data_IF_203412543395
#
_entry.id   IF_203412543395
#
_cell.length_a   1.000
_cell.length_b   1.000
_cell.length_c   1.000
_cell.angle_alpha   90.00
_cell.angle_beta   90.00
_cell.angle_gamma   90.00
#
_symmetry.space_group_name_H-M   'P 1'
#
loop_
_entity.id
_entity.type
_entity.pdbx_description
1 polymer ?
#
# COMPACT_ATOMS: atom_id res chain seq x y z
N UNK A 1 108.62 -10.57 19.13
CA UNK A 1 108.42 -10.85 17.83
C UNK A 1 107.36 -11.76 17.87
N UNK A 2 106.32 -12.10 17.24
CA UNK A 2 105.23 -10.92 16.68
C UNK A 2 103.98 -10.85 17.13
N UNK A 3 103.61 -10.22 18.21
CA UNK A 3 102.61 -9.24 17.30
C UNK A 3 101.34 -9.34 16.79
N UNK A 4 99.94 -9.84 17.46
CA UNK A 4 99.12 -8.95 17.00
C UNK A 4 98.99 -8.72 15.59
N UNK A 5 98.10 -9.91 14.90
CA UNK A 5 97.40 -10.05 13.81
C UNK A 5 95.43 -9.83 13.81
N UNK A 6 95.15 -8.82 14.13
CA UNK A 6 93.55 -8.46 13.61
C UNK A 6 92.65 -9.46 13.77
N UNK A 7 92.20 -9.24 14.69
CA UNK A 7 90.52 -8.59 15.37
C UNK A 7 90.27 -8.06 14.23
N UNK A 8 89.72 -8.45 13.50
CA UNK A 8 88.64 -7.33 12.06
C UNK A 8 87.96 -7.96 11.17
N UNK A 9 87.04 -8.91 11.61
CA UNK A 9 85.88 -9.03 10.63
C UNK A 9 84.65 -9.27 11.12
N UNK A 10 84.14 -8.43 11.40
CA UNK A 10 82.38 -8.41 12.33
C UNK A 10 82.43 -6.98 11.85
N UNK A 11 82.24 -6.63 10.53
CA UNK A 11 81.41 -5.88 9.69
C UNK A 11 80.03 -5.96 9.90
N UNK A 12 79.58 -5.75 11.09
CA UNK A 12 78.01 -5.06 10.86
C UNK A 12 77.11 -5.63 9.59
N UNK A 13 76.21 -5.98 9.71
CA UNK A 13 75.73 -6.51 8.54
C UNK A 13 74.47 -4.77 8.14
N UNK A 14 74.41 -4.53 6.86
CA UNK A 14 73.12 -3.07 7.28
C UNK A 14 72.07 -3.74 7.64
N UNK A 15 71.28 -3.56 8.11
CA UNK A 15 70.49 -3.85 8.24
C UNK A 15 69.44 -2.56 7.97
N UNK A 16 69.40 -2.34 6.18
CA UNK A 16 68.22 -1.54 5.61
C UNK A 16 67.10 -1.33 6.54
N UNK A 17 66.48 -1.22 7.09
CA UNK A 17 65.41 -1.00 8.18
C UNK A 17 64.59 0.28 7.32
N UNK A 18 64.13 0.43 6.66
CA UNK A 18 63.80 1.65 5.88
C UNK A 18 62.93 1.83 4.47
N UNK A 19 62.02 1.51 4.65
CA UNK A 19 60.70 1.87 3.39
C UNK A 19 59.65 0.67 3.86
N UNK A 20 58.78 1.09 5.14
CA UNK A 20 57.59 0.76 5.20
C UNK A 20 56.67 1.59 5.51
N UNK A 21 56.73 2.98 5.66
CA UNK A 21 55.68 4.11 5.76
C UNK A 21 55.08 3.80 4.09
N UNK A 22 55.74 3.99 2.99
CA UNK A 22 54.78 4.40 1.88
C UNK A 22 53.98 3.08 1.70
N UNK A 23 53.99 1.85 2.30
CA UNK A 23 53.05 0.79 1.84
C UNK A 23 51.93 0.97 3.29
N UNK A 24 52.57 1.92 4.43
CA UNK A 24 51.48 1.77 5.26
C UNK A 24 50.37 2.84 5.15
N UNK A 25 51.14 3.95 4.35
CA UNK A 25 50.70 5.13 3.90
C UNK A 25 49.43 4.76 2.81
N UNK A 26 49.57 3.67 2.17
CA UNK A 26 48.61 3.24 1.19
C UNK A 26 47.98 2.41 1.34
N UNK A 27 47.68 1.61 2.48
CA UNK A 27 46.98 1.19 3.33
C UNK A 27 46.07 1.55 4.12
N UNK A 28 46.81 2.41 4.76
CA UNK A 28 46.03 3.56 5.22
C UNK A 28 44.54 4.15 4.76
N UNK A 29 45.28 5.04 3.16
CA UNK A 29 44.26 5.37 2.08
C UNK A 29 43.23 4.30 1.88
N UNK A 30 43.51 3.63 1.37
CA UNK A 30 42.41 2.25 1.20
C UNK A 30 41.64 2.21 2.31
N UNK A 31 41.91 2.00 3.40
CA UNK A 31 40.90 1.70 4.70
C UNK A 31 40.03 2.86 4.54
N UNK A 32 40.64 4.26 4.64
CA UNK A 32 39.61 5.54 4.56
C UNK A 32 38.73 5.16 3.20
N UNK A 33 39.10 4.80 2.63
CA UNK A 33 38.42 4.82 0.88
C UNK A 33 37.19 4.10 0.97
N UNK A 34 37.73 2.18 1.71
CA UNK A 34 36.34 1.69 1.80
C UNK A 34 35.37 2.01 3.02
N UNK A 35 35.81 2.68 4.02
CA UNK A 35 34.95 3.70 5.34
C UNK A 35 34.40 4.74 4.38
N UNK A 36 34.80 5.12 3.65
CA UNK A 36 34.13 6.62 3.20
C UNK A 36 32.43 6.06 1.47
N UNK A 37 32.94 4.91 1.25
CA UNK A 37 32.30 4.38 0.48
C UNK A 37 31.13 3.38 1.04
N UNK A 38 31.38 2.71 2.23
CA UNK A 38 30.88 1.90 3.09
C UNK A 38 29.72 2.90 3.83
N UNK A 39 30.25 3.83 4.33
CA UNK A 39 29.31 5.29 4.70
C UNK A 39 28.00 5.80 3.77
N UNK A 40 28.92 6.04 2.17
CA UNK A 40 27.86 6.76 1.16
C UNK A 40 26.54 5.30 0.75
N UNK A 41 27.21 4.09 0.71
CA UNK A 41 26.03 2.89 0.84
C UNK A 41 25.17 2.70 1.59
N UNK A 42 25.37 3.11 3.26
CA UNK A 42 24.51 3.22 4.12
C UNK A 42 23.66 4.09 4.11
N UNK A 43 24.23 5.50 3.71
CA UNK A 43 23.30 6.48 3.97
C UNK A 43 22.32 6.32 2.44
N UNK A 44 22.80 5.89 1.36
CA UNK A 44 22.09 5.72 0.49
C UNK A 44 20.89 4.29 1.03
N UNK A 45 21.04 3.38 1.24
CA UNK A 45 20.29 2.64 2.16
C UNK A 45 19.01 3.05 2.80
N UNK A 46 19.73 3.91 3.84
CA UNK A 46 18.76 4.29 4.80
C UNK A 46 17.31 5.19 3.57
N UNK A 47 18.18 6.25 2.98
CA UNK A 47 18.11 7.00 2.45
C UNK A 47 16.35 6.92 1.12
N UNK A 48 17.04 5.33 1.05
CA UNK A 48 16.04 4.34 -0.37
C UNK A 48 14.89 3.67 0.55
N UNK A 49 15.06 3.68 1.90
CA UNK A 49 14.10 2.69 3.09
C UNK A 49 13.05 3.50 3.14
N UNK A 50 13.59 4.81 3.56
CA UNK A 50 12.41 5.95 4.03
C UNK A 50 12.00 6.61 2.34
N UNK A 51 12.13 6.52 1.21
CA UNK A 51 11.73 6.98 0.42
C UNK A 51 10.30 5.93 0.35
N UNK A 52 10.84 4.58 0.42
CA UNK A 52 9.64 3.40 0.14
C UNK A 52 8.50 3.70 1.69
N UNK A 53 9.40 3.83 2.67
CA UNK A 53 7.95 3.77 4.15
C UNK A 53 7.39 4.87 3.89
N UNK A 54 7.79 5.94 3.09
CA UNK A 54 7.13 7.32 2.93
C UNK A 54 6.30 7.22 1.91
N UNK A 55 6.75 6.37 0.42
CA UNK A 55 5.42 5.84 -0.46
C UNK A 55 4.66 5.12 0.10
N UNK A 56 4.80 4.18 0.67
CA UNK A 56 3.70 3.23 1.11
C UNK A 56 2.88 3.84 2.16
N UNK A 57 3.09 4.80 3.42
CA UNK A 57 2.64 5.56 3.82
C UNK A 57 1.41 7.03 3.06
N UNK A 58 1.66 7.03 2.16
CA UNK A 58 1.02 8.17 1.48
C UNK A 58 0.06 6.83 0.64
N UNK A 59 0.37 5.71 0.19
CA UNK A 59 -0.43 4.95 -0.93
C UNK A 59 -1.90 4.47 0.63
N UNK A 60 -0.74 4.06 1.39
CA UNK A 60 -2.30 3.75 2.14
C UNK A 60 -3.10 4.80 2.88
N UNK A 61 -2.70 5.95 2.86
CA UNK A 61 -3.61 7.70 2.64
C UNK A 61 -4.42 7.61 1.45
N UNK A 62 -4.07 7.42 -0.19
CA UNK A 62 -4.64 7.17 -0.92
C UNK A 62 -5.79 6.66 -1.35
N UNK A 63 -5.23 5.48 -1.02
CA UNK A 63 -6.23 4.47 -0.96
C UNK A 63 -7.39 4.68 0.44
N UNK A 64 -7.05 4.89 1.40
CA UNK A 64 -8.05 5.29 2.49
C UNK A 64 -9.23 6.15 1.63
N UNK A 65 -8.46 7.40 1.25
CA UNK A 65 -9.49 8.79 0.48
C UNK A 65 -10.38 8.25 -0.63
N UNK A 66 -9.56 7.22 -1.60
CA UNK A 66 -10.37 6.32 -2.33
C UNK A 66 -11.89 6.09 -2.01
N UNK A 67 -11.65 4.94 -0.76
CA UNK A 67 -12.54 4.33 -0.71
C UNK A 67 -14.10 5.21 0.17
N UNK A 68 -13.16 6.64 0.99
CA UNK A 68 -14.31 7.55 1.38
C UNK A 68 -14.87 7.95 0.28
N UNK A 69 -14.75 8.54 -0.60
CA UNK A 69 -15.26 9.04 -2.06
C UNK A 69 -16.13 7.83 -2.70
N UNK A 70 -15.95 6.85 -2.67
CA UNK A 70 -16.44 5.80 -3.31
C UNK A 70 -18.18 5.35 -2.50
N UNK A 71 -17.39 5.26 -1.32
CA UNK A 71 -18.49 5.63 -0.07
C UNK A 71 -20.14 6.65 -0.14
N UNK A 72 -19.16 7.77 -0.19
CA UNK A 72 -19.93 8.91 -0.10
C UNK A 72 -20.57 9.03 -1.52
N UNK A 73 -19.96 9.17 -2.54
CA UNK A 73 -20.72 8.61 -3.97
C UNK A 73 -21.54 7.67 -4.33
N UNK A 74 -21.67 6.27 -3.61
CA UNK A 74 -22.86 5.48 -3.52
C UNK A 74 -23.56 6.08 -2.23
N UNK A 75 -24.09 6.69 -1.37
CA UNK A 75 -24.43 7.55 -0.56
C UNK A 75 -25.56 8.34 -1.04
N UNK A 76 -25.12 9.25 -1.99
CA UNK A 76 -25.02 10.35 -2.85
C UNK A 76 -26.06 9.68 -4.07
N UNK A 77 -25.23 8.60 -4.65
CA UNK A 77 -26.58 7.99 -5.86
C UNK A 77 -28.10 7.20 -5.02
N UNK A 78 -27.54 6.60 -3.87
CA UNK A 78 -28.76 6.42 -3.18
C UNK A 78 -29.78 7.66 -3.04
N UNK A 79 -29.67 8.82 -2.62
CA UNK A 79 -30.08 9.83 -1.90
C UNK A 79 -30.96 10.07 -3.16
N UNK A 80 -30.11 10.41 -4.23
CA UNK A 80 -30.36 11.24 -5.47
C UNK A 80 -32.01 9.77 -6.03
N UNK A 81 -31.95 8.71 -6.14
CA UNK A 81 -32.95 7.42 -6.33
C UNK A 81 -33.88 7.85 -5.37
N UNK A 82 -33.88 8.24 -4.06
CA UNK A 82 -35.29 8.33 -3.30
C UNK A 82 -35.58 9.79 -3.52
N UNK A 83 -35.04 10.75 -3.72
CA UNK A 83 -35.69 12.06 -4.27
C UNK A 83 -36.44 11.57 -5.39
N UNK A 84 -35.85 10.88 -6.41
CA UNK A 84 -36.27 10.82 -7.72
C UNK A 84 -38.00 9.84 -7.44
N UNK A 85 -37.94 8.85 -6.36
CA UNK A 85 -39.24 8.24 -6.34
C UNK A 85 -40.05 9.59 -5.55
N UNK A 86 -39.39 10.27 -4.71
CA UNK A 86 -40.42 11.19 -3.73
C UNK A 86 -41.29 12.16 -4.96
N UNK A 87 -40.11 12.80 -6.24
CA UNK A 87 -40.68 13.38 -7.03
C UNK A 87 -41.83 12.80 -7.96
N UNK A 88 -41.31 11.65 -7.84
CA UNK A 88 -42.86 10.43 -8.78
C UNK A 88 -43.95 10.62 -8.04
N UNK A 89 -43.39 10.00 -7.23
CA UNK A 89 -45.10 9.99 -6.15
C UNK A 89 -46.11 11.28 -6.11
N UNK A 90 -45.23 12.19 -5.81
CA UNK A 90 -45.80 13.92 -5.86
C UNK A 90 -46.15 14.01 -7.47
N UNK A 91 -45.50 13.56 -8.31
CA UNK A 91 -46.28 13.99 -9.30
C UNK A 91 -47.11 12.80 -9.98
N UNK A 92 -47.32 12.17 -9.70
CA UNK A 92 -48.45 10.67 -9.75
C UNK A 92 -49.44 11.28 -8.44
N UNK A 93 -49.42 11.80 -7.42
CA UNK A 93 -50.50 12.28 -6.62
C UNK A 93 -51.40 13.50 -6.99
N UNK A 94 -50.63 13.95 -8.09
CA UNK A 94 -51.14 15.39 -8.47
C UNK A 94 -51.33 15.12 -9.86
N UNK A 95 -51.55 14.06 -10.58
CA UNK A 95 -52.34 13.68 -11.64
C UNK A 95 -53.55 13.58 -11.18
N UNK A 96 -54.56 14.67 -12.73
CA UNK A 96 -56.00 14.03 -12.00
C UNK A 96 -56.46 12.41 -13.19
N UNK A 97 -55.84 12.01 -13.63
CA UNK A 97 -56.44 10.86 -13.81
C UNK A 97 -56.51 9.90 -12.93
N UNK A 98 -55.08 9.61 -12.10
CA UNK A 98 -54.98 9.14 -11.23
C UNK A 98 -55.79 9.28 -10.22
N UNK A 99 -56.01 10.37 -9.50
CA UNK A 99 -57.13 10.81 -8.66
C UNK A 99 -58.58 10.66 -9.38
N UNK A 100 -58.98 10.28 -10.20
CA UNK A 100 -60.12 9.88 -10.67
C UNK A 100 -60.08 8.34 -11.13
N UNK A 101 -59.07 7.82 -10.62
CA UNK A 101 -59.11 6.15 -10.48
C UNK A 101 -59.98 5.64 -9.27
N UNK A 102 -61.08 4.86 -9.72
CA UNK A 102 -61.37 4.06 -8.61
C UNK A 102 -60.86 3.00 -7.82
N UNK A 103 -60.84 2.77 -6.70
CA UNK A 103 -59.93 1.63 -5.97
C UNK A 103 -60.90 0.52 -6.43
N UNK A 104 -60.51 -0.84 -6.73
CA UNK A 104 -60.40 -2.04 -7.59
C UNK A 104 -61.58 -2.63 -6.13
N UNK A 105 -62.83 -2.47 -6.30
CA UNK A 105 -63.73 -3.42 -5.36
C UNK A 105 -63.55 -4.89 -5.18
N UNK A 106 -62.87 -5.56 -6.34
CA UNK A 106 -62.85 -6.94 -6.46
C UNK A 106 -62.20 -7.38 -7.75
N UNK A 107 -60.49 -7.49 -7.43
CA UNK A 107 -59.60 -7.81 -8.17
C UNK A 107 -60.02 -9.62 -8.61
N UNK A 108 -60.11 -9.73 -9.89
CA UNK A 108 -60.43 -11.51 -10.10
C UNK A 108 -58.90 -12.09 -10.12
N UNK A 109 -57.94 -11.78 -10.07
CA UNK A 109 -56.58 -11.88 -10.57
C UNK A 109 -55.65 -11.34 -9.99
N UNK A 110 -55.24 -11.76 -8.49
CA UNK A 110 -54.42 -10.85 -7.62
C UNK A 110 -52.87 -11.56 -8.14
N UNK A 111 -52.02 -11.37 -8.43
CA UNK A 111 -50.93 -12.10 -8.92
C UNK A 111 -50.15 -12.06 -7.60
N UNK A 112 -50.22 -12.97 -6.64
CA UNK A 112 -49.45 -12.89 -5.45
C UNK A 112 -48.11 -13.45 -6.33
N UNK A 113 -47.33 -13.21 -5.54
CA UNK A 113 -45.95 -13.39 -5.22
C UNK A 113 -45.31 -14.67 -5.08
N UNK A 114 -46.41 -15.99 -5.10
CA UNK A 114 -46.66 -16.88 -4.62
C UNK A 114 -47.03 -18.27 -5.71
N UNK A 115 -45.83 -18.78 -6.47
CA UNK A 115 -45.81 -19.61 -7.30
C UNK A 115 -47.82 -20.78 -6.75
N UNK A 116 -47.75 -20.62 -8.09
CA UNK A 116 -49.32 -21.73 -8.32
C UNK A 116 -49.06 -22.62 -8.29
N UNK A 117 -47.51 -23.29 -7.95
CA UNK A 117 -47.67 -24.79 -7.61
C UNK A 117 -47.60 -25.46 -6.49
N UNK A 118 -48.05 -24.46 -5.27
CA UNK A 118 -47.95 -24.80 -3.64
C UNK A 118 -49.81 -24.40 -3.89
N UNK A 119 -50.93 -25.07 -4.73
CA UNK A 119 -52.10 -25.68 -3.80
C UNK A 119 -52.11 -27.02 -3.86
N UNK A 120 -52.02 -26.88 -2.14
CA UNK A 120 -52.34 -28.47 -1.10
C UNK A 120 -53.64 -28.08 -1.18
N UNK A 121 -54.02 -29.28 -1.84
CA UNK A 121 -55.50 -30.39 -1.95
C UNK A 121 -55.62 -30.36 -0.19
N UNK A 122 -56.98 -29.07 0.09
CA UNK A 122 -58.13 -29.11 0.76
C UNK A 122 -59.01 -29.61 0.52
N UNK A 123 -59.94 -30.11 -0.87
CA UNK A 123 -60.93 -30.49 -1.47
C UNK A 123 -61.28 -31.65 -0.15
N UNK A 124 -62.17 -31.96 0.67
CA UNK A 124 -62.22 -32.82 1.31
C UNK A 124 -61.90 -32.54 2.68
N UNK A 125 -62.48 -32.02 3.79
CA UNK A 125 -63.10 -32.71 4.70
C UNK A 125 -63.86 -31.42 6.13
N UNK A 126 -65.41 -32.13 6.07
CA UNK A 126 -66.13 -31.39 6.97
C UNK A 126 -67.32 -30.07 6.06
#
# INVERSE_FOLDING_TARGET
MLSSFAAGWLQTTPTFRRRSSLGRMMSSSAVLLLVVIGTLIIVLALLILFHHNHNATKGYRLRSLEYARTQLLHEQEILNMLIAKSQSLLALQGDPQIQAMQKPMKPKFIRSDLPIAVQPVLAEAY
#
